data_IF_416588975281
#
_entry.id   IF_416588975281
#
_cell.length_a   1.000
_cell.length_b   1.000
_cell.length_c   1.000
_cell.angle_alpha   90.00
_cell.angle_beta   90.00
_cell.angle_gamma   90.00
#
_symmetry.space_group_name_H-M   'P 1'
#
loop_
_entity.id
_entity.type
_entity.pdbx_description
1 polymer ?
#
# COMPACT_ATOMS: atom_id res chain seq x y z
N UNK A 1 26.55 -8.25 16.64
CA UNK A 1 27.49 -9.28 15.28
C UNK A 1 25.47 -8.96 14.70
N UNK A 2 25.36 -7.34 14.57
CA UNK A 2 23.81 -6.95 14.55
C UNK A 2 23.84 -6.85 12.86
N UNK A 3 23.60 -8.19 12.38
CA UNK A 3 23.95 -7.62 10.47
C UNK A 3 22.20 -7.66 10.19
N UNK A 4 20.98 -8.07 10.81
CA UNK A 4 19.83 -8.24 10.35
C UNK A 4 19.20 -6.91 10.55
N UNK A 5 19.14 -5.95 11.51
CA UNK A 5 18.82 -4.69 11.93
C UNK A 5 19.00 -3.89 10.26
N UNK A 6 20.34 -3.39 9.89
CA UNK A 6 20.73 -2.84 8.59
C UNK A 6 20.12 -2.73 7.28
N UNK A 7 19.85 -3.94 7.31
CA UNK A 7 18.98 -4.66 5.74
C UNK A 7 17.75 -4.17 5.91
N UNK A 8 17.14 -4.54 6.97
CA UNK A 8 15.61 -3.94 6.67
C UNK A 8 15.36 -3.02 7.37
N UNK A 9 16.35 -1.97 7.59
CA UNK A 9 16.11 -0.34 7.52
C UNK A 9 16.41 0.32 5.90
N UNK A 10 17.40 -0.15 5.53
CA UNK A 10 17.99 -0.03 3.98
C UNK A 10 16.61 -0.15 3.10
N UNK A 11 16.13 -1.35 3.26
CA UNK A 11 15.01 -1.44 2.32
C UNK A 11 13.60 -1.04 2.98
N UNK A 12 13.73 -0.47 4.15
CA UNK A 12 12.64 0.43 4.35
C UNK A 12 12.73 2.30 3.38
N UNK A 13 13.93 2.39 3.62
CA UNK A 13 14.38 3.40 2.43
C UNK A 13 14.30 3.84 1.29
N UNK A 14 14.53 2.61 0.69
CA UNK A 14 14.55 2.19 -0.64
C UNK A 14 12.74 1.96 -0.98
N UNK A 15 12.08 1.77 -0.32
CA UNK A 15 10.27 1.29 -0.16
C UNK A 15 10.11 2.78 -0.78
N UNK A 16 9.37 2.67 -1.99
CA UNK A 16 8.86 4.22 -2.27
C UNK A 16 7.04 3.92 -2.12
N UNK A 17 6.28 3.09 -1.87
CA UNK A 17 5.07 2.47 -1.16
C UNK A 17 5.51 1.11 -0.72
N UNK A 18 4.60 0.95 0.53
CA UNK A 18 4.72 -0.69 0.82
C UNK A 18 3.77 -0.68 2.42
N UNK A 19 3.81 -2.29 2.37
CA UNK A 19 3.43 -2.28 3.78
C UNK A 19 4.25 -3.32 4.42
N UNK A 20 4.64 -2.88 5.87
CA UNK A 20 5.81 -3.25 6.61
C UNK A 20 4.38 -4.47 7.63
N UNK A 21 4.76 -5.28 7.96
CA UNK A 21 4.42 -6.45 8.86
C UNK A 21 5.01 -6.64 9.98
N UNK A 22 5.18 -6.56 11.48
CA UNK A 22 6.01 -7.23 11.98
C UNK A 22 5.87 -8.29 12.76
N UNK A 23 6.34 -9.68 12.76
CA UNK A 23 5.80 -10.51 13.69
C UNK A 23 6.91 -11.20 14.90
N UNK A 24 6.35 -11.99 16.10
CA UNK A 24 7.32 -12.26 16.65
C UNK A 24 8.57 -13.56 16.16
N UNK A 25 9.56 -13.27 16.72
CA UNK A 25 10.97 -14.41 15.56
C UNK A 25 10.25 -15.56 16.43
N UNK A 26 9.25 -16.14 17.00
CA UNK A 26 8.73 -17.74 17.28
C UNK A 26 7.31 -17.73 16.53
N UNK A 27 6.84 -16.39 15.75
CA UNK A 27 5.58 -16.81 15.23
C UNK A 27 5.23 -17.86 14.16
N UNK A 28 4.63 -18.50 14.13
CA UNK A 28 3.84 -19.18 12.33
C UNK A 28 3.26 -18.26 11.86
N UNK A 29 3.21 -19.13 10.74
CA UNK A 29 2.84 -18.21 9.65
C UNK A 29 1.49 -17.73 9.89
N UNK A 30 0.66 -18.60 10.10
CA UNK A 30 -0.88 -18.09 10.56
C UNK A 30 -1.24 -17.53 11.73
N UNK A 31 -0.33 -16.90 12.57
CA UNK A 31 0.16 -16.06 13.98
C UNK A 31 -0.51 -14.65 13.34
N UNK A 32 -1.09 -14.06 14.41
CA UNK A 32 -1.67 -12.61 14.09
C UNK A 32 -0.14 -11.82 14.18
N UNK A 33 0.01 -10.96 13.33
CA UNK A 33 1.11 -10.53 13.17
C UNK A 33 0.87 -9.19 14.16
N UNK A 34 2.61 -9.17 15.23
CA UNK A 34 2.26 -7.94 16.09
C UNK A 34 1.96 -6.65 15.72
N UNK A 35 2.75 -6.23 14.27
CA UNK A 35 2.37 -4.94 14.38
C UNK A 35 2.57 -4.87 12.48
N UNK A 36 0.95 -3.91 11.83
CA UNK A 36 1.36 -3.87 10.55
C UNK A 36 1.09 -2.15 10.36
N UNK A 37 2.04 -1.72 9.41
CA UNK A 37 1.40 -0.35 9.13
C UNK A 37 2.03 -0.02 7.45
N UNK A 38 1.88 1.43 7.16
CA UNK A 38 2.82 2.04 5.85
C UNK A 38 3.51 2.57 6.12
N UNK A 39 4.34 2.35 4.70
CA UNK A 39 5.76 2.68 4.32
C UNK A 39 5.52 3.51 3.10
N UNK A 40 5.79 5.31 2.90
CA UNK A 40 5.96 5.76 1.92
C UNK A 40 7.01 6.79 1.70
N UNK A 41 7.41 6.76 1.00
CA UNK A 41 8.97 7.35 0.04
C UNK A 41 9.90 7.00 1.29
N UNK A 42 10.00 5.43 1.63
CA UNK A 42 11.12 5.55 3.06
C UNK A 42 10.71 6.02 4.55
N UNK A 43 9.67 5.95 4.93
CA UNK A 43 9.62 6.76 5.84
C UNK A 43 8.33 5.48 6.49
N UNK A 44 7.84 5.31 7.77
CA UNK A 44 7.04 4.60 7.93
C UNK A 44 5.55 6.07 8.85
N UNK A 45 4.45 5.90 7.84
CA UNK A 45 3.78 6.90 8.08
C UNK A 45 2.32 6.41 8.80
N UNK A 46 2.30 5.37 9.09
CA UNK A 46 1.45 4.62 9.93
C UNK A 46 2.06 3.21 10.68
N UNK A 47 1.56 3.25 11.23
CA UNK A 47 1.68 1.74 12.24
C UNK A 47 0.90 1.21 13.16
N UNK A 48 0.66 0.61 13.91
CA UNK A 48 -0.87 -0.53 14.49
C UNK A 48 -2.03 -0.34 14.43
N UNK A 49 -1.92 -0.82 12.78
CA UNK A 49 -2.91 -1.24 12.17
C UNK A 49 -4.06 -2.44 12.35
N UNK A 50 -2.77 -3.57 13.34
CA UNK A 50 -3.31 -5.18 13.56
C UNK A 50 -3.35 -5.73 12.18
N UNK A 51 -3.49 -5.53 11.10
CA UNK A 51 -3.96 -6.35 9.72
C UNK A 51 -3.45 -5.57 8.63
N UNK A 52 -3.51 -6.73 7.51
CA UNK A 52 -3.19 -6.35 6.34
C UNK A 52 -4.09 -5.64 5.45
N UNK A 53 -4.85 -6.23 5.55
CA UNK A 53 -6.09 -5.89 4.58
C UNK A 53 -6.50 -4.04 4.98
N UNK A 54 -6.13 -3.65 6.45
CA UNK A 54 -6.75 -2.32 6.47
C UNK A 54 -5.30 -1.35 6.38
N UNK A 55 -4.07 -1.74 5.97
CA UNK A 55 -3.01 -1.11 5.96
C UNK A 55 -3.08 -1.09 4.30
N UNK A 56 -3.47 -1.84 4.16
CA UNK A 56 -3.64 -2.04 2.27
C UNK A 56 -4.66 -0.98 1.70
N UNK A 57 -5.80 -0.84 2.43
CA UNK A 57 -6.84 0.35 2.33
C UNK A 57 -6.24 1.32 2.48
N UNK A 58 -5.62 1.33 4.05
CA UNK A 58 -4.93 3.07 4.45
C UNK A 58 -3.89 3.52 3.67
N UNK A 59 -2.97 2.42 2.62
CA UNK A 59 -2.14 3.19 1.47
C UNK A 59 -2.76 3.38 0.35
N UNK A 60 -4.04 3.27 0.21
CA UNK A 60 -4.91 3.52 -1.38
C UNK A 60 -5.49 4.83 -0.46
N UNK A 61 -5.92 5.26 0.30
CA UNK A 61 -6.61 5.96 1.03
C UNK A 61 -6.06 7.31 1.16
N UNK A 62 -4.66 6.79 1.77
CA UNK A 62 -2.86 8.11 1.54
C UNK A 62 -2.51 8.11 0.39
N UNK A 63 -2.70 7.53 -0.60
CA UNK A 63 -2.26 7.64 -2.14
C UNK A 63 -3.17 8.84 -2.55
N UNK A 64 -4.27 8.76 -2.35
CA UNK A 64 -5.71 9.77 -2.94
C UNK A 64 -5.39 10.92 -2.04
N UNK A 65 -5.91 10.87 -0.72
CA UNK A 65 -5.54 11.71 0.00
C UNK A 65 -4.61 13.26 0.15
N UNK A 66 -3.37 12.34 0.29
CA UNK A 66 -2.38 13.20 -0.10
C UNK A 66 -1.78 13.81 -1.65
N UNK A 67 -2.97 13.21 -2.65
CA UNK A 67 -2.65 13.63 -4.42
C UNK A 67 -1.47 12.94 -4.62
N UNK A 68 -1.05 11.95 -4.48
CA UNK A 68 0.41 11.22 -4.75
C UNK A 68 0.31 11.08 -5.86
N UNK A 69 1.47 10.79 -6.49
CA UNK A 69 1.83 9.95 -7.91
C UNK A 69 1.69 8.76 -7.92
N UNK A 70 0.96 8.22 -8.39
CA UNK A 70 0.68 6.74 -8.73
C UNK A 70 1.51 6.08 -8.51
N UNK A 71 2.31 4.90 -8.23
CA UNK A 71 3.86 4.07 -7.83
C UNK A 71 3.40 3.41 -9.25
N UNK A 72 4.00 3.40 -10.29
CA UNK A 72 4.11 2.65 -11.57
C UNK A 72 3.60 1.31 -11.40
N UNK A 73 4.47 0.62 -10.33
CA UNK A 73 3.95 -1.19 -9.93
C UNK A 73 2.27 -1.32 -9.64
N UNK A 74 2.29 -0.29 -9.32
CA UNK A 74 0.75 -0.20 -8.78
C UNK A 74 -0.18 0.69 -9.50
N UNK A 75 0.00 1.08 -10.65
CA UNK A 75 -1.09 1.54 -11.36
C UNK A 75 -1.66 0.55 -12.58
N UNK A 76 -1.72 -0.78 -12.39
CA UNK A 76 -2.91 -1.28 -12.85
C UNK A 76 -3.85 -1.60 -11.75
N UNK A 77 -3.70 -1.99 -10.35
CA UNK A 77 -4.26 -2.20 -9.21
C UNK A 77 -5.45 -0.81 -8.98
N UNK A 78 -4.61 0.43 -9.08
CA UNK A 78 -5.31 1.97 -8.81
C UNK A 78 -6.53 2.21 -10.38
N UNK A 79 -6.15 1.86 -11.24
CA UNK A 79 -6.67 1.66 -12.63
C UNK A 79 -7.65 0.58 -12.37
N UNK A 80 -8.01 -0.15 -11.85
CA UNK A 80 -8.60 -1.51 -11.36
C UNK A 80 -9.52 -1.21 -10.49
N UNK A 81 -9.34 -0.35 -9.20
CA UNK A 81 -10.11 0.20 -7.99
C UNK A 81 -11.37 1.25 -8.78
N UNK A 82 -10.36 2.87 -9.42
CA UNK A 82 -10.42 3.67 -9.95
C UNK A 82 -11.99 3.09 -11.18
N UNK A 83 -11.89 1.88 -11.58
CA UNK A 83 -12.44 1.69 -12.76
C UNK A 83 -14.10 0.86 -11.96
N UNK A 84 -13.60 0.18 -10.97
CA UNK A 84 -14.79 -1.04 -10.14
C UNK A 84 -15.30 0.14 -9.37
N UNK A 85 -14.58 1.07 -8.28
CA UNK A 85 -15.49 1.78 -7.53
C UNK A 85 -15.79 3.12 -7.51
N UNK A 86 -15.17 3.42 -8.86
CA UNK A 86 -15.41 5.24 -9.38
C UNK A 86 -16.28 5.11 -10.62
N UNK A 87 -16.38 3.87 -11.10
CA UNK A 87 -17.41 3.78 -12.67
C UNK A 87 -16.60 4.60 -13.55
N UNK A 88 -15.12 4.69 -13.33
CA UNK A 88 -14.22 5.28 -14.39
C UNK A 88 -14.39 4.97 -15.56
N UNK A 89 -14.51 4.18 -15.98
CA UNK A 89 -14.47 3.81 -17.69
C UNK A 89 -15.85 4.35 -18.00
N UNK A 90 -15.49 6.00 -18.52
CA UNK A 90 -15.91 6.79 -19.01
C UNK A 90 -16.46 6.66 -20.70
N UNK A 91 -16.45 5.65 -21.29
CA UNK A 91 -16.77 5.14 -22.36
C UNK A 91 -17.90 5.15 -22.54
N UNK A 92 -18.85 5.69 -22.37
CA UNK A 92 -20.27 6.10 -22.69
C UNK A 92 -20.31 7.42 -22.90
N UNK A 93 -19.12 8.05 -23.89
CA UNK A 93 -19.38 9.24 -24.75
C UNK A 93 -20.90 8.93 -26.44
N UNK A 94 -21.97 9.41 -25.45
CA UNK A 94 -22.84 9.31 -25.70
C UNK A 94 -22.58 9.92 -27.36
N UNK A 95 -23.10 8.72 -28.37
CA UNK A 95 -23.04 9.39 -29.52
C UNK A 95 -24.22 10.16 -29.75
N UNK A 96 -23.98 11.49 -29.72
CA UNK A 96 -24.85 12.53 -30.02
C UNK A 96 -25.30 12.45 -31.21
N UNK A 97 -26.35 11.37 -32.04
CA UNK A 97 -26.69 11.44 -32.77
C UNK A 97 -26.33 12.78 -34.38
N UNK A 98 -25.89 12.21 -35.08
CA UNK A 98 -26.19 12.98 -36.53
C UNK A 98 -26.74 12.67 -37.35
#
# INVERSE_FOLDING_TARGET
MDTDGESSEAAVMETMFGIFVIRKEDAEPDDDPEDVGVILEGVKVLDELGNVPLAVVMLFALVYALNLSYPPQLRYTFEALQKIIMELDGKRLSKKNQ
#
